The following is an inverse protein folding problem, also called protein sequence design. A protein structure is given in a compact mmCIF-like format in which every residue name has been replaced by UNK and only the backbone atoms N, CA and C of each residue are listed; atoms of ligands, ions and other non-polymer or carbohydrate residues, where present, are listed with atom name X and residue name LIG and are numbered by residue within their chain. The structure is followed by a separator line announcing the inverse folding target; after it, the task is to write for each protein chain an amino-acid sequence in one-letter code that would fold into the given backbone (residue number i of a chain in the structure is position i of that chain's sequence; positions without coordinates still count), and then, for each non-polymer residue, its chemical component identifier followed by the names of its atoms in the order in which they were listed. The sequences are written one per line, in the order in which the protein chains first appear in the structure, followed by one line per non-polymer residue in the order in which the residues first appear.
data_IF_070258219101
#
_entry.id   IF_070258219101
#
_cell.length_a   1.000
_cell.length_b   1.000
_cell.length_c   1.000
_cell.angle_alpha   90.00
_cell.angle_beta   90.00
_cell.angle_gamma   90.00
#
_symmetry.space_group_name_H-M   'P 1'
#
loop_
_entity.id
_entity.type
_entity.pdbx_description
1 polymer ?
#
# COMPACT_ATOMS: atom_id res chain seq x y z
N UNK A 1 23.35 -74.29 -99.02
CA UNK A 1 23.49 -73.60 -98.27
C UNK A 1 23.92 -72.27 -98.61
N UNK A 2 22.79 -71.07 -97.18
CA UNK A 2 22.57 -71.32 -96.13
C UNK A 2 21.41 -71.05 -95.77
N UNK A 3 20.59 -71.38 -95.32
CA UNK A 3 18.86 -71.17 -95.12
C UNK A 3 19.30 -69.78 -93.92
N UNK A 4 17.72 -69.04 -94.05
CA UNK A 4 17.97 -67.62 -92.80
C UNK A 4 17.14 -68.30 -92.11
N UNK A 5 17.69 -68.51 -90.68
CA UNK A 5 16.82 -68.58 -89.11
C UNK A 5 15.55 -68.19 -89.06
N UNK A 6 14.39 -67.98 -88.81
CA UNK A 6 13.36 -67.31 -87.80
C UNK A 6 13.53 -67.33 -86.75
N UNK A 7 13.63 -65.92 -86.38
CA UNK A 7 13.41 -65.48 -84.58
C UNK A 7 13.68 -64.19 -84.37
N UNK A 8 12.58 -63.80 -83.97
CA UNK A 8 12.22 -62.64 -82.48
C UNK A 8 12.42 -61.11 -82.93
N UNK A 9 11.64 -60.14 -83.20
CA UNK A 9 11.73 -58.87 -83.11
C UNK A 9 11.63 -59.17 -81.33
N UNK A 10 12.96 -58.48 -81.04
CA UNK A 10 12.45 -58.29 -79.09
C UNK A 10 12.23 -56.90 -78.83
N UNK A 11 10.92 -57.12 -78.15
CA UNK A 11 10.25 -55.68 -78.09
C UNK A 11 11.37 -54.66 -77.31
N UNK A 12 10.85 -53.49 -77.74
CA UNK A 12 11.60 -52.25 -77.55
C UNK A 12 11.44 -52.37 -75.89
N UNK A 13 12.76 -51.95 -74.71
CA UNK A 13 12.65 -51.98 -73.60
C UNK A 13 12.03 -50.97 -72.91
N UNK A 14 11.15 -49.81 -73.52
CA UNK A 14 10.44 -48.66 -72.97
C UNK A 14 9.16 -49.24 -74.07
N UNK A 15 8.74 -50.48 -74.10
CA UNK A 15 7.13 -50.47 -74.69
C UNK A 15 6.64 -50.98 -73.58
N UNK A 16 5.36 -49.78 -73.69
CA UNK A 16 4.19 -50.08 -73.09
C UNK A 16 3.02 -50.07 -73.38
N UNK A 17 2.55 -51.49 -73.83
CA UNK A 17 1.51 -52.00 -75.14
C UNK A 17 0.08 -51.90 -74.09
N UNK A 18 0.41 -51.64 -72.69
CA UNK A 18 -0.70 -51.45 -72.17
C UNK A 18 -1.32 -50.37 -71.09
N UNK A 19 -0.09 -49.35 -71.89
CA UNK A 19 -0.78 -47.93 -71.01
C UNK A 19 -0.34 -47.71 -69.69
N UNK A 20 0.30 -48.72 -68.79
CA UNK A 20 -0.33 -48.96 -67.12
C UNK A 20 1.57 -48.39 -66.59
N UNK A 21 2.55 -47.91 -67.00
CA UNK A 21 3.49 -47.22 -66.57
C UNK A 21 3.37 -45.86 -66.00
N UNK A 22 2.40 -45.07 -67.12
CA UNK A 22 2.20 -43.29 -66.86
C UNK A 22 1.70 -43.48 -65.36
N UNK A 23 0.61 -43.89 -65.53
CA UNK A 23 -0.44 -44.01 -65.00
C UNK A 23 0.01 -44.66 -62.90
N UNK A 24 0.94 -45.34 -62.91
CA UNK A 24 1.62 -45.53 -61.86
C UNK A 24 2.72 -45.18 -61.55
N UNK A 25 3.29 -44.33 -62.38
CA UNK A 25 4.70 -43.55 -61.85
C UNK A 25 3.93 -42.33 -61.39
N UNK A 26 2.87 -41.67 -62.40
CA UNK A 26 2.22 -40.54 -61.50
C UNK A 26 1.54 -40.63 -60.18
N UNK A 27 1.08 -41.86 -60.04
CA UNK A 27 0.37 -42.64 -58.14
C UNK A 27 1.24 -42.15 -57.56
N UNK A 28 3.01 -42.91 -57.96
CA UNK A 28 4.05 -42.90 -57.16
C UNK A 28 4.21 -41.32 -56.95
N UNK A 29 4.60 -40.43 -57.68
CA UNK A 29 5.37 -39.05 -57.85
C UNK A 29 3.91 -38.51 -56.77
N UNK A 30 2.42 -38.34 -57.32
CA UNK A 30 1.36 -37.85 -56.48
C UNK A 30 2.02 -37.99 -54.94
N UNK A 31 1.81 -39.71 -54.24
CA UNK A 31 1.82 -40.71 -52.93
C UNK A 31 3.21 -39.28 -52.48
N UNK A 32 4.74 -39.47 -53.49
CA UNK A 32 5.66 -39.10 -52.72
C UNK A 32 5.81 -37.66 -52.70
N UNK A 33 5.17 -36.84 -53.47
CA UNK A 33 4.53 -35.35 -53.07
C UNK A 33 3.99 -35.09 -51.96
N UNK A 34 2.66 -35.68 -52.30
CA UNK A 34 1.84 -35.18 -50.38
C UNK A 34 2.88 -36.00 -49.37
N UNK A 35 3.60 -36.70 -49.21
CA UNK A 35 4.34 -37.23 -48.00
C UNK A 35 5.64 -36.09 -48.40
N UNK A 36 6.26 -35.57 -48.62
CA UNK A 36 7.41 -34.71 -48.85
C UNK A 36 6.15 -33.45 -48.16
N UNK A 37 5.68 -33.00 -48.49
CA UNK A 37 3.90 -31.97 -48.49
C UNK A 37 4.09 -31.75 -46.97
N UNK A 38 3.49 -32.90 -46.41
CA UNK A 38 3.34 -33.39 -44.56
C UNK A 38 4.57 -33.27 -43.85
N UNK A 39 5.69 -33.78 -44.05
CA UNK A 39 6.47 -33.59 -43.64
C UNK A 39 7.21 -32.46 -43.49
N UNK A 40 7.07 -31.92 -44.62
CA UNK A 40 7.24 -30.04 -45.00
C UNK A 40 6.99 -29.07 -43.76
N UNK A 41 5.48 -29.45 -43.95
CA UNK A 41 4.37 -29.10 -42.98
C UNK A 41 5.04 -28.85 -41.35
N UNK A 42 4.67 -30.44 -40.61
CA UNK A 42 6.08 -31.08 -40.12
C UNK A 42 6.67 -30.25 -39.41
N UNK A 43 7.43 -30.53 -40.18
CA UNK A 43 9.11 -29.85 -39.93
C UNK A 43 8.88 -28.42 -39.62
N UNK A 44 7.92 -27.60 -40.58
CA UNK A 44 7.90 -26.32 -40.28
C UNK A 44 6.89 -25.72 -38.79
N UNK A 45 5.70 -26.67 -38.73
CA UNK A 45 5.42 -26.45 -37.32
C UNK A 45 6.42 -26.68 -35.62
N UNK A 46 7.44 -27.67 -36.43
CA UNK A 46 8.29 -27.42 -34.82
C UNK A 46 9.19 -26.67 -34.84
N UNK A 47 9.49 -25.93 -35.80
CA UNK A 47 10.29 -24.70 -35.55
C UNK A 47 9.57 -23.57 -34.92
N UNK A 48 8.16 -23.83 -34.97
CA UNK A 48 7.38 -22.57 -33.96
C UNK A 48 6.83 -22.93 -33.10
N UNK A 49 7.00 -24.31 -32.41
CA UNK A 49 6.86 -25.01 -31.35
C UNK A 49 8.27 -24.89 -30.57
N UNK A 50 8.20 -23.84 -29.59
CA UNK A 50 9.43 -23.63 -28.63
C UNK A 50 9.09 -24.00 -27.59
N UNK A 51 10.88 -24.83 -27.42
CA UNK A 51 11.02 -26.50 -27.11
C UNK A 51 10.74 -26.31 -25.54
N UNK A 52 9.32 -26.59 -24.85
CA UNK A 52 9.12 -26.38 -23.63
C UNK A 52 10.07 -27.34 -22.90
N UNK A 53 11.01 -27.28 -22.59
CA UNK A 53 11.59 -27.81 -21.02
C UNK A 53 11.11 -27.81 -20.17
N UNK A 54 10.03 -28.77 -19.69
CA UNK A 54 9.06 -28.89 -18.77
C UNK A 54 10.43 -29.36 -17.80
N UNK A 55 11.35 -28.36 -16.82
CA UNK A 55 11.83 -28.47 -15.75
C UNK A 55 11.09 -29.11 -15.25
N UNK A 56 11.58 -30.25 -14.16
CA UNK A 56 11.03 -30.76 -12.71
C UNK A 56 10.92 -29.18 -12.13
N UNK A 57 10.10 -29.35 -11.42
CA UNK A 57 9.66 -28.50 -9.80
C UNK A 57 10.65 -27.75 -8.91
N UNK A 58 11.71 -29.09 -8.66
CA UNK A 58 12.54 -28.58 -8.19
C UNK A 58 13.39 -28.04 -8.45
N UNK A 59 13.90 -28.03 -10.17
CA UNK A 59 14.60 -27.57 -10.61
C UNK A 59 14.54 -25.60 -10.72
N UNK A 60 13.14 -25.75 -11.02
CA UNK A 60 12.32 -24.24 -11.03
C UNK A 60 12.47 -23.73 -10.01
N UNK A 61 12.56 -24.34 -8.60
CA UNK A 61 12.48 -23.95 -7.54
C UNK A 61 13.96 -24.04 -7.40
N UNK A 62 14.77 -24.55 -7.43
CA UNK A 62 16.25 -23.86 -7.58
C UNK A 62 16.72 -23.30 -8.00
N UNK A 63 16.59 -23.15 -9.55
CA UNK A 63 16.43 -21.90 -10.46
C UNK A 63 16.18 -20.51 -9.57
N UNK A 64 14.60 -20.69 -9.44
CA UNK A 64 14.44 -19.23 -8.73
C UNK A 64 15.18 -19.10 -7.54
N UNK A 65 15.66 -20.05 -6.35
CA UNK A 65 16.06 -19.72 -5.03
C UNK A 65 17.66 -19.49 -5.44
N UNK A 66 18.26 -19.86 -6.34
CA UNK A 66 20.02 -19.22 -7.16
C UNK A 66 19.57 -17.89 -8.06
N UNK A 67 18.39 -17.25 -8.70
CA UNK A 67 18.32 -16.60 -9.05
C UNK A 67 17.96 -15.18 -8.07
N UNK A 68 16.60 -15.68 -6.76
CA UNK A 68 16.89 -14.65 -5.76
C UNK A 68 18.51 -14.75 -5.11
N UNK A 69 18.84 -15.69 -4.68
CA UNK A 69 20.55 -15.35 -4.04
C UNK A 69 21.35 -14.44 -4.83
N UNK A 70 21.84 -14.83 -6.38
CA UNK A 70 23.02 -14.20 -7.59
C UNK A 70 21.85 -12.85 -7.73
N UNK A 71 21.07 -12.51 -7.23
CA UNK A 71 20.80 -10.81 -7.70
C UNK A 71 20.86 -10.37 -6.06
N UNK A 72 22.19 -9.62 -6.20
CA UNK A 72 22.58 -8.20 -5.83
C UNK A 72 21.76 -7.43 -5.88
N UNK A 73 20.51 -7.00 -4.93
CA UNK A 73 19.38 -6.87 -4.71
C UNK A 73 19.06 -5.33 -5.24
N UNK A 74 18.60 -5.14 -6.83
CA UNK A 74 18.24 -3.87 -7.15
C UNK A 74 17.02 -3.40 -7.01
N UNK A 75 16.35 -3.65 -5.89
CA UNK A 75 15.26 -2.70 -5.04
C UNK A 75 15.89 -2.15 -3.54
N UNK A 76 17.41 -2.21 -3.85
CA UNK A 76 18.11 -1.62 -2.71
C UNK A 76 18.28 -0.06 -2.74
N UNK A 77 17.79 0.18 -4.47
CA UNK A 77 17.50 1.67 -5.03
C UNK A 77 16.49 2.60 -3.67
N UNK A 78 17.02 3.18 -2.55
CA UNK A 78 16.27 4.16 -1.78
C UNK A 78 15.29 5.32 -3.11
N UNK A 79 14.14 5.28 -2.67
CA UNK A 79 14.01 5.99 -3.98
C UNK A 79 13.92 7.40 -3.83
N UNK A 80 13.83 8.60 -4.72
CA UNK A 80 14.57 9.99 -4.46
C UNK A 80 12.95 10.43 -2.96
N UNK A 81 12.16 9.70 -3.56
CA UNK A 81 10.67 10.59 -2.60
C UNK A 81 11.16 10.32 -1.23
N UNK A 82 11.80 8.90 -0.72
CA UNK A 82 11.95 8.74 0.20
C UNK A 82 13.04 9.31 1.47
N UNK A 83 13.51 10.27 0.55
CA UNK A 83 14.31 11.37 0.86
C UNK A 83 14.08 13.00 0.95
N UNK A 84 12.79 12.62 0.90
CA UNK A 84 12.13 14.19 1.10
C UNK A 84 12.48 14.78 1.97
N UNK A 85 12.35 13.97 3.59
CA UNK A 85 12.26 14.45 4.38
C UNK A 85 13.49 15.54 4.61
N UNK A 86 14.78 14.72 4.54
CA UNK A 86 15.81 15.54 4.35
C UNK A 86 15.96 16.98 3.63
N UNK A 87 15.30 17.49 3.09
CA UNK A 87 14.88 18.38 2.31
C UNK A 87 13.97 19.45 2.94
N UNK A 88 13.11 18.52 3.82
CA UNK A 88 12.17 19.50 4.82
C UNK A 88 12.69 19.73 5.96
N UNK A 89 13.38 18.63 6.37
CA UNK A 89 14.42 19.05 7.61
C UNK A 89 15.51 20.22 7.22
N UNK A 90 16.10 20.34 6.12
CA UNK A 90 17.33 21.37 6.02
C UNK A 90 16.30 23.08 6.18
N UNK A 91 15.17 22.35 5.41
CA UNK A 91 14.44 23.93 5.36
C UNK A 91 14.05 24.72 6.39
N UNK A 92 13.66 23.74 7.40
CA UNK A 92 13.41 24.14 8.59
C UNK A 92 14.42 24.67 9.45
N UNK A 93 15.05 24.04 9.15
CA UNK A 93 16.49 24.38 10.18
C UNK A 93 17.33 25.68 9.55
N UNK A 94 17.12 26.09 8.33
CA UNK A 94 17.15 26.90 7.59
C UNK A 94 16.71 28.10 7.78
N UNK A 95 15.12 27.99 7.80
CA UNK A 95 14.50 28.95 8.47
C UNK A 95 14.31 29.37 10.07
N UNK A 96 14.86 28.77 10.97
CA UNK A 96 15.15 28.60 12.04
C UNK A 96 16.73 29.75 12.18
N UNK A 97 17.89 29.70 11.10
CA UNK A 97 18.87 30.06 11.04
C UNK A 97 18.35 31.97 10.40
N UNK A 98 18.13 31.72 9.79
CA UNK A 98 17.27 33.15 9.33
C UNK A 98 16.27 34.17 10.25
N UNK A 99 15.67 33.31 11.26
CA UNK A 99 14.68 33.97 11.94
C UNK A 99 15.70 34.44 13.38
N UNK A 100 16.95 34.24 13.30
CA UNK A 100 17.80 34.52 14.00
C UNK A 100 17.21 34.52 15.73
N UNK A 101 17.48 33.39 16.63
CA UNK A 101 17.03 32.91 17.30
C UNK A 101 17.43 33.68 18.53
N UNK A 102 16.86 35.14 19.55
CA UNK A 102 16.53 35.43 20.55
C UNK A 102 15.35 34.53 20.78
N UNK A 103 15.40 33.55 22.01
CA UNK A 103 14.15 32.88 22.26
C UNK A 103 13.07 34.23 22.63
N UNK A 104 12.19 34.15 21.31
CA UNK A 104 10.85 34.49 21.40
C UNK A 104 10.25 33.79 22.76
N UNK A 105 9.38 34.30 23.86
CA UNK A 105 8.50 33.50 24.42
C UNK A 105 7.91 32.83 23.40
N UNK A 106 7.40 31.48 23.46
CA UNK A 106 6.10 31.26 22.71
C UNK A 106 4.86 31.78 23.41
N UNK A 107 4.21 32.08 22.90
CA UNK A 107 1.98 33.20 23.46
C UNK A 107 2.16 32.13 24.82
N UNK A 108 1.80 32.77 25.56
CA UNK A 108 1.26 31.82 26.40
C UNK A 108 0.43 30.62 25.97
N UNK A 109 0.59 29.68 26.35
CA UNK A 109 -0.65 28.86 26.30
C UNK A 109 -2.28 29.02 26.74
N UNK A 110 -2.54 30.03 25.69
CA UNK A 110 -4.58 30.09 26.27
C UNK A 110 -5.05 28.32 26.81
N UNK A 111 -5.65 28.12 28.02
CA UNK A 111 -5.98 27.51 28.64
C UNK A 111 -6.68 26.19 27.55
N UNK A 112 -5.86 25.55 27.11
CA UNK A 112 -6.54 24.43 25.84
C UNK A 112 -7.04 23.39 27.07
N UNK A 113 -8.03 22.70 26.93
CA UNK A 113 -8.40 21.61 27.30
C UNK A 113 -7.38 20.82 27.42
N UNK A 114 -6.66 20.11 28.71
CA UNK A 114 -6.26 19.42 28.89
C UNK A 114 -6.61 18.03 28.00
N UNK A 115 -5.57 17.61 27.24
CA UNK A 115 -6.14 16.19 26.49
C UNK A 115 -5.85 14.88 27.42
N UNK A 116 -7.08 14.15 27.37
CA UNK A 116 -7.43 12.86 28.03
C UNK A 116 -5.89 12.97 28.66
N UNK A 117 -5.71 11.91 29.79
CA UNK A 117 -4.07 11.24 30.20
C UNK A 117 -3.94 9.72 29.16
N UNK A 118 -4.67 9.29 28.26
CA UNK A 118 -4.63 8.39 27.90
C UNK A 118 -4.21 8.63 26.24
N UNK A 119 -2.90 7.51 26.16
CA UNK A 119 -2.88 7.38 24.45
C UNK A 119 -3.51 7.13 24.02
N UNK A 120 -4.05 7.62 22.70
CA UNK A 120 -5.07 7.38 21.05
C UNK A 120 -4.45 6.24 20.79
N UNK A 121 -5.45 5.58 20.43
CA UNK A 121 -5.41 4.32 19.53
C UNK A 121 -5.99 3.60 18.55
N UNK A 122 -6.10 5.30 17.48
CA UNK A 122 -7.48 4.81 16.37
C UNK A 122 -6.71 3.65 15.51
N UNK A 123 -7.84 3.04 15.23
CA UNK A 123 -7.92 2.04 13.97
C UNK A 123 -8.87 2.44 13.03
N UNK A 124 -8.44 2.57 11.62
CA UNK A 124 -8.71 2.18 10.59
C UNK A 124 -10.06 1.11 10.05
N UNK A 125 -11.10 1.14 9.78
CA UNK A 125 -11.83 0.36 9.77
C UNK A 125 -12.36 0.74 8.19
N UNK A 126 -12.35 -0.73 7.19
CA UNK A 126 -12.84 -0.73 5.84
C UNK A 126 -14.10 -1.13 5.53
N UNK A 127 -14.98 -0.35 5.31
CA UNK A 127 -16.77 -0.90 4.73
C UNK A 127 -16.93 -1.95 4.51
N UNK A 128 -17.45 -2.90 4.72
CA UNK A 128 -17.88 -4.19 4.34
C UNK A 128 -17.11 -5.09 3.56
N UNK A 129 -15.47 -4.80 4.52
CA UNK A 129 -14.59 -5.95 4.79
C UNK A 129 -14.89 -7.39 6.07
N UNK A 130 -15.11 -8.12 5.84
CA UNK A 130 -15.56 -8.92 7.16
C UNK A 130 -14.26 -9.15 7.78
N UNK A 131 -12.85 -8.88 7.20
CA UNK A 131 -11.64 -8.99 8.28
C UNK A 131 -11.93 -8.21 8.96
N UNK A 132 -12.18 -6.32 8.48
CA UNK A 132 -12.20 -5.62 9.46
C UNK A 132 -12.84 -5.54 10.38
N UNK A 133 -14.33 -5.85 10.49
CA UNK A 133 -15.07 -6.35 11.24
C UNK A 133 -14.67 -7.56 11.97
N UNK A 134 -13.82 -8.43 12.17
CA UNK A 134 -13.51 -9.52 12.49
C UNK A 134 -12.87 -8.98 13.86
N UNK A 135 -11.47 -8.52 12.86
CA UNK A 135 -10.71 -8.13 13.91
C UNK A 135 -10.88 -7.02 15.13
N UNK A 136 -11.45 -6.19 14.71
CA UNK A 136 -12.70 -5.20 15.72
C UNK A 136 -13.22 -6.19 16.07
N UNK A 137 -13.83 -6.91 16.66
CA UNK A 137 -14.65 -7.57 17.56
C UNK A 137 -13.71 -8.52 18.60
N UNK A 138 -12.61 -8.69 17.77
CA UNK A 138 -11.59 -9.60 18.60
C UNK A 138 -10.58 -8.31 19.68
N UNK A 139 -10.20 -7.27 18.91
CA UNK A 139 -9.31 -6.21 19.54
C UNK A 139 -9.78 -5.10 20.18
N UNK A 140 -10.96 -5.14 20.38
CA UNK A 140 -11.60 -3.92 20.89
C UNK A 140 -11.68 -2.77 22.09
N UNK A 141 -11.16 -3.74 22.86
CA UNK A 141 -10.63 -3.74 24.06
C UNK A 141 -8.94 -3.02 24.16
N UNK A 142 -8.53 -2.56 23.18
CA UNK A 142 -7.11 -2.50 22.55
C UNK A 142 -7.22 -1.41 22.00
N UNK A 143 -8.70 -0.58 21.74
CA UNK A 143 -8.57 0.19 20.48
C UNK A 143 -9.76 1.38 21.26
N UNK A 144 -9.07 3.04 21.32
CA UNK A 144 -9.71 3.47 21.79
C UNK A 144 -10.78 4.60 21.17
N UNK A 145 -10.48 4.72 19.67
CA UNK A 145 -11.25 5.72 18.39
C UNK A 145 -11.05 4.02 17.14
N UNK A 146 -12.25 3.95 16.68
CA UNK A 146 -12.68 3.79 15.06
C UNK A 146 -12.61 4.61 14.08
N UNK A 147 -12.07 4.50 13.17
CA UNK A 147 -12.25 5.22 11.63
C UNK A 147 -12.55 4.72 11.20
N UNK A 148 -13.95 4.14 10.37
CA UNK A 148 -14.35 3.80 9.52
C UNK A 148 -14.62 4.76 8.17
N UNK A 149 -14.30 4.31 6.95
CA UNK A 149 -14.59 4.96 5.52
C UNK A 149 -16.02 4.91 5.00
N UNK A 150 -16.49 6.42 5.81
CA UNK A 150 -18.01 6.21 5.42
C UNK A 150 -18.47 7.71 4.69
N UNK A 151 -17.89 8.52 4.68
CA UNK A 151 -18.44 9.52 3.99
C UNK A 151 -17.21 10.07 2.59
N UNK A 152 -17.77 10.82 1.47
CA UNK A 152 -17.18 11.13 0.74
C UNK A 152 -17.99 12.45 -0.04
N UNK A 153 -16.74 13.02 -0.21
CA UNK A 153 -17.30 14.35 -1.15
C UNK A 153 -17.45 14.05 -2.14
N UNK A 154 -18.79 14.08 -3.27
CA UNK A 154 -18.48 13.35 -4.05
C UNK A 154 -18.82 14.46 -5.67
N UNK A 155 -18.53 16.14 -4.98
CA UNK A 155 -18.95 17.18 -5.85
C UNK A 155 -18.23 18.43 -5.52
N UNK A 156 -17.92 19.82 -6.05
CA UNK A 156 -18.01 21.02 -5.59
C UNK A 156 -19.04 21.50 -5.45
N UNK A 157 -20.27 21.34 -5.25
CA UNK A 157 -21.30 21.68 -4.47
C UNK A 157 -21.47 21.61 -3.42
N UNK A 158 -20.85 20.39 -2.38
CA UNK A 158 -20.64 19.82 -1.19
C UNK A 158 -21.58 18.90 -0.88
N UNK A 159 -21.90 18.14 -2.26
CA UNK A 159 -22.63 16.88 -1.81
C UNK A 159 -21.45 15.98 -1.23
N UNK A 160 -22.16 15.16 -0.90
CA UNK A 160 -21.65 14.07 0.02
C UNK A 160 -22.59 12.38 0.34
N UNK A 161 -21.49 11.70 -0.14
CA UNK A 161 -22.21 10.37 -0.27
C UNK A 161 -21.92 9.88 1.21
N UNK A 162 -22.79 9.30 1.90
CA UNK A 162 -22.85 7.90 3.15
C UNK A 162 -23.12 6.80 2.88
N UNK A 163 -22.08 6.17 3.27
CA UNK A 163 -21.90 4.78 3.17
C UNK A 163 -21.87 4.11 4.50
N UNK A 164 -22.67 3.86 5.66
CA UNK A 164 -22.49 4.09 7.16
C UNK A 164 -22.69 2.14 7.29
N UNK A 165 -21.62 1.53 8.23
CA UNK A 165 -21.96 0.10 8.42
C UNK A 165 -22.61 0.54 10.30
N UNK A 166 -24.02 0.24 9.85
CA UNK A 166 -25.23 0.26 11.07
C UNK A 166 -24.69 -0.40 12.12
N UNK A 167 -24.02 -1.41 12.19
CA UNK A 167 -23.34 -2.29 13.58
C UNK A 167 -22.58 -1.45 14.01
N UNK A 168 -21.62 -0.62 13.52
CA UNK A 168 -20.78 -0.09 14.17
C UNK A 168 -21.10 0.99 15.43
N UNK A 169 -22.17 2.08 15.72
CA UNK A 169 -22.54 2.84 16.13
C UNK A 169 -22.97 2.13 18.27
N UNK A 170 -23.31 1.10 17.21
CA UNK A 170 -24.13 0.01 18.69
C UNK A 170 -23.03 -0.36 19.61
N UNK A 171 -21.75 -0.77 18.54
CA UNK A 171 -20.75 -1.80 19.00
C UNK A 171 -19.66 -0.95 19.34
N UNK A 172 -19.40 -0.12 18.82
CA UNK A 172 -18.29 1.08 19.63
C UNK A 172 -19.10 1.39 20.85
N UNK A 173 -20.34 2.24 21.31
CA UNK A 173 -21.05 2.38 22.43
C UNK A 173 -20.73 1.46 23.19
N UNK A 174 -21.32 0.00 22.88
CA UNK A 174 -21.35 -0.63 23.93
C UNK A 174 -19.36 -1.44 24.59
N UNK A 175 -18.40 -0.70 23.82
CA UNK A 175 -17.55 -1.23 24.21
C UNK A 175 -16.62 0.21 24.81
N UNK A 176 -17.39 1.50 24.71
CA UNK A 176 -16.52 2.66 25.09
C UNK A 176 -15.62 3.04 23.97
N UNK A 177 -15.65 2.69 22.38
CA UNK A 177 -14.57 3.16 21.78
C UNK A 177 -15.72 4.80 20.46
N UNK A 178 -14.97 5.74 21.07
CA UNK A 178 -15.14 6.72 19.88
C UNK A 178 -15.00 6.44 18.79
N UNK A 179 -16.53 7.32 18.58
CA UNK A 179 -16.69 6.57 16.56
C UNK A 179 -16.20 8.28 16.01
N UNK A 180 -15.16 8.26 15.11
CA UNK A 180 -14.73 8.85 14.01
C UNK A 180 -14.66 8.54 12.56
N UNK A 181 -15.74 9.05 11.87
CA UNK A 181 -16.33 8.62 10.58
C UNK A 181 -15.10 9.33 9.78
N UNK A 182 -14.65 8.83 8.94
CA UNK A 182 -13.38 9.08 7.48
C UNK A 182 -14.50 9.66 6.77
N UNK A 183 -14.09 11.37 6.55
CA UNK A 183 -14.50 12.12 5.13
C UNK A 183 -13.67 12.51 4.54
N UNK A 184 -13.31 11.38 2.91
CA UNK A 184 -12.57 11.57 2.00
C UNK A 184 -13.08 12.44 0.82
N UNK A 185 -12.11 12.58 -0.33
CA UNK A 185 -12.74 12.89 -1.77
C UNK A 185 -12.42 12.11 -2.92
N UNK A 186 -12.25 10.33 -2.21
CA UNK A 186 -12.15 9.37 -2.93
C UNK A 186 -13.68 8.61 -3.29
N UNK A 187 -13.72 9.07 -4.73
CA UNK A 187 -15.04 8.70 -5.32
C UNK A 187 -14.36 6.90 -6.07
N UNK A 188 -14.79 6.00 -5.66
CA UNK A 188 -14.24 4.67 -6.27
C UNK A 188 -12.97 4.57 -5.53
N UNK A 189 -11.75 4.68 -7.07
CA UNK A 189 -10.28 4.61 -7.33
C UNK A 189 -9.71 5.59 -7.30
N UNK A 190 -10.33 6.94 -7.70
CA UNK A 190 -10.07 8.71 -7.78
C UNK A 190 -10.40 9.68 -6.85
N UNK A 191 -9.31 9.89 -6.68
CA UNK A 191 -9.44 11.24 -5.95
C UNK A 191 -9.85 12.46 -6.42
N UNK A 192 -10.95 13.85 -5.94
CA UNK A 192 -11.66 14.40 -6.30
C UNK A 192 -11.32 15.63 -5.80
N UNK A 193 -9.64 16.17 -6.13
CA UNK A 193 -9.43 17.79 -5.55
C UNK A 193 -10.32 18.53 -6.30
N UNK A 194 -10.62 18.69 -7.01
CA UNK A 194 -11.41 20.17 -7.85
C UNK A 194 -12.58 19.80 -6.78
N UNK A 195 -13.12 18.81 -5.99
CA UNK A 195 -14.54 18.82 -5.26
C UNK A 195 -14.26 19.47 -3.64
N UNK A 196 -13.28 19.63 -3.59
CA UNK A 196 -12.77 19.99 -2.00
C UNK A 196 -11.87 21.67 -2.73
N UNK A 197 -11.31 21.99 -4.07
CA UNK A 197 -11.12 23.10 -3.78
C UNK A 197 -12.36 23.93 -4.56
N UNK A 198 -13.72 23.47 -4.95
CA UNK A 198 -14.15 24.26 -5.44
C UNK A 198 -15.00 24.87 -4.10
N UNK A 199 -15.12 24.05 -2.91
CA UNK A 199 -16.03 24.32 -1.97
C UNK A 199 -15.26 25.08 -0.96
N UNK A 200 -14.20 25.32 -0.66
CA UNK A 200 -13.36 25.72 -0.21
C UNK A 200 -13.71 27.56 -0.59
N UNK A 201 -13.32 27.75 -1.93
CA UNK A 201 -12.78 28.50 -2.49
C UNK A 201 -14.76 29.31 -2.89
N UNK A 202 -15.89 28.37 -2.64
CA UNK A 202 -17.24 28.56 -2.85
C UNK A 202 -17.33 29.36 -2.06
N UNK A 203 -18.91 30.09 -1.97
CA UNK A 203 -19.44 30.91 -1.39
C UNK A 203 -19.88 30.73 0.18
N UNK A 204 -19.92 31.17 1.02
CA UNK A 204 -20.05 30.79 2.63
C UNK A 204 -21.20 30.24 2.66
N UNK A 205 -22.55 30.43 1.94
CA UNK A 205 -23.72 29.76 2.22
C UNK A 205 -23.55 28.49 1.79
N UNK A 206 -22.55 27.88 0.75
CA UNK A 206 -22.17 26.36 0.28
C UNK A 206 -21.60 26.05 1.26
N UNK A 207 -20.41 26.13 1.97
CA UNK A 207 -19.66 26.00 2.85
C UNK A 207 -20.75 25.78 3.90
N UNK A 208 -21.51 26.50 4.47
CA UNK A 208 -22.34 26.45 5.69
C UNK A 208 -22.98 24.81 5.66
N UNK A 209 -23.59 25.15 4.08
CA UNK A 209 -24.66 23.75 3.88
C UNK A 209 -23.47 22.20 3.91
N UNK A 210 -22.84 22.58 3.84
CA UNK A 210 -21.38 21.58 3.54
C UNK A 210 -21.40 21.10 5.20
N UNK A 211 -21.00 22.03 6.23
CA UNK A 211 -20.92 21.85 7.56
C UNK A 211 -22.41 21.14 8.08
N UNK A 212 -22.97 21.48 7.86
CA UNK A 212 -24.25 20.72 8.50
C UNK A 212 -25.06 19.24 7.88
N UNK A 213 -24.70 19.10 6.51
CA UNK A 213 -24.75 17.74 6.28
C UNK A 213 -23.62 16.90 6.56
N UNK A 214 -22.14 17.33 7.11
CA UNK A 214 -21.45 16.29 7.93
C UNK A 214 -21.77 16.29 9.21
N UNK A 215 -22.40 17.49 9.93
CA UNK A 215 -22.38 17.42 11.06
C UNK A 215 -23.95 16.65 11.37
N UNK A 216 -24.69 16.80 10.79
CA UNK A 216 -25.76 15.67 10.63
C UNK A 216 -25.45 14.47 10.60
N UNK A 217 -24.24 13.91 9.63
CA UNK A 217 -24.15 12.88 9.76
C UNK A 217 -23.54 11.71 11.10
N UNK A 218 -22.12 12.85 11.31
CA UNK A 218 -21.86 12.69 12.85
C UNK A 218 -22.76 12.50 14.20
N UNK A 219 -23.82 13.68 13.62
CA UNK A 219 -25.07 13.31 15.46
C UNK A 219 -25.49 11.99 14.78
N UNK A 220 -26.00 11.80 13.66
CA UNK A 220 -27.12 10.30 13.39
C UNK A 220 -26.03 9.02 13.87
N UNK A 221 -25.03 8.98 13.63
CA UNK A 221 -23.68 8.14 13.91
C UNK A 221 -23.42 8.23 15.50
N UNK A 222 -23.96 9.18 16.55
CA UNK A 222 -23.17 9.69 17.52
C UNK A 222 -22.01 9.43 17.65
N UNK A 223 -20.68 10.19 16.73
CA UNK A 223 -19.57 9.81 16.38
C UNK A 223 -19.18 10.82 17.11
N UNK A 224 -17.65 11.18 17.85
CA UNK A 224 -17.26 12.24 18.95
C UNK A 224 -16.34 13.19 17.77
N UNK A 225 -16.77 12.66 16.32
CA UNK A 225 -16.01 13.54 15.36
C UNK A 225 -16.05 13.35 14.06
N UNK A 226 -15.10 14.02 13.16
CA UNK A 226 -15.07 13.28 12.17
C UNK A 226 -13.19 13.57 11.72
N UNK A 227 -12.70 12.58 10.48
CA UNK A 227 -10.90 12.67 10.03
C UNK A 227 -11.23 12.84 8.94
N UNK A 228 -11.24 14.24 8.40
CA UNK A 228 -10.77 14.46 7.18
C UNK A 228 -9.89 13.70 6.00
N UNK A 229 -9.53 13.58 5.29
CA UNK A 229 -8.85 12.86 4.64
C UNK A 229 -8.88 13.68 3.13
N UNK A 230 -8.46 14.36 3.00
CA UNK A 230 -8.06 15.19 1.23
C UNK A 230 -7.14 15.17 1.00
N UNK A 231 -6.58 14.51 -0.04
CA UNK A 231 -5.07 13.68 -0.71
C UNK A 231 -6.31 15.20 -2.53
N UNK A 232 -4.75 15.08 -3.05
CA UNK A 232 -4.42 15.68 -4.42
C UNK A 232 -4.39 17.39 -4.62
N UNK A 233 -5.07 18.04 -3.46
CA UNK A 233 -4.82 19.38 -3.35
C UNK A 233 -4.07 20.27 -3.72
N UNK A 234 -4.15 21.44 -4.82
CA UNK A 234 -3.63 22.12 -5.61
C UNK A 234 -2.54 22.85 -4.34
N UNK A 235 -1.43 22.96 -4.06
CA UNK A 235 -0.93 23.93 -3.29
C UNK A 235 -1.72 25.85 -3.53
N UNK A 236 -1.38 25.97 -4.56
CA UNK A 236 -2.34 27.49 -5.08
C UNK A 236 -4.01 27.71 -3.76
N UNK A 237 -4.58 26.61 -3.41
CA UNK A 237 -5.71 26.80 -2.62
C UNK A 237 -5.49 27.04 -1.14
N UNK A 238 -4.39 26.73 -0.54
CA UNK A 238 -3.82 26.93 0.46
C UNK A 238 -4.46 27.36 1.54
N UNK A 239 -4.63 28.82 1.29
CA UNK A 239 -5.19 29.83 2.10
C UNK A 239 -7.12 29.64 2.02
N UNK A 240 -7.65 29.00 1.05
CA UNK A 240 -9.05 29.09 0.85
C UNK A 240 -9.09 27.80 1.90
N UNK A 241 -8.61 26.82 1.75
CA UNK A 241 -8.42 25.17 2.35
C UNK A 241 -8.39 25.63 4.01
N UNK A 242 -7.30 26.49 4.53
CA UNK A 242 -7.34 26.66 5.86
C UNK A 242 -8.26 27.37 6.21
N UNK A 243 -8.54 28.93 5.45
CA UNK A 243 -9.63 29.04 6.40
C UNK A 243 -11.29 28.21 6.27
N UNK A 244 -11.32 27.18 5.64
CA UNK A 244 -12.83 26.72 5.34
C UNK A 244 -12.21 25.20 6.39
N UNK A 245 -11.22 24.71 6.75
CA UNK A 245 -11.05 23.96 7.81
C UNK A 245 -10.66 24.63 8.78
N UNK A 246 -10.92 25.75 9.19
CA UNK A 246 -10.89 26.71 10.33
C UNK A 246 -12.48 26.68 11.01
N UNK A 247 -13.36 27.46 9.56
CA UNK A 247 -14.72 27.30 10.13
C UNK A 247 -15.35 25.92 10.25
N UNK A 248 -14.35 25.01 9.71
CA UNK A 248 -15.20 23.85 9.99
C UNK A 248 -14.98 22.97 11.37
N UNK A 249 -13.69 23.23 11.80
CA UNK A 249 -13.46 23.44 13.05
C UNK A 249 -14.76 24.22 14.13
N UNK A 250 -14.69 25.16 13.94
CA UNK A 250 -15.57 25.95 14.45
C UNK A 250 -16.98 25.60 14.93
N UNK A 251 -17.19 25.16 13.02
CA UNK A 251 -18.63 24.21 13.51
C UNK A 251 -19.28 23.33 14.32
N UNK A 252 -18.13 22.64 14.18
CA UNK A 252 -18.03 21.35 14.68
C UNK A 252 -18.00 21.38 16.19
N UNK A 253 -17.16 22.20 16.61
CA UNK A 253 -16.79 22.03 17.89
C UNK A 253 -18.58 23.16 18.85
N UNK A 254 -18.65 23.87 18.02
CA UNK A 254 -20.05 24.15 18.29
C UNK A 254 -21.22 23.29 18.63
N UNK A 255 -21.28 22.14 18.32
CA UNK A 255 -21.65 20.93 18.52
C UNK A 255 -20.87 19.50 19.21
N UNK A 256 -19.85 20.32 20.30
CA UNK A 256 -18.90 19.61 21.05
C UNK A 256 -18.45 17.58 20.25
N UNK A 257 -18.31 18.36 18.63
CA UNK A 257 -17.72 17.35 17.93
C UNK A 257 -16.21 17.67 17.52
N UNK A 258 -15.03 16.55 17.37
CA UNK A 258 -13.77 16.78 17.55
C UNK A 258 -13.49 16.77 15.36
N UNK A 259 -12.37 17.59 14.73
CA UNK A 259 -11.93 17.58 13.46
C UNK A 259 -10.75 16.66 13.64
N UNK A 260 -10.49 16.12 12.77
CA UNK A 260 -9.34 15.32 13.31
C UNK A 260 -8.32 15.31 11.28
N UNK A 261 -7.57 15.99 11.16
CA UNK A 261 -6.64 16.22 9.63
C UNK A 261 -5.69 15.33 9.57
N UNK A 262 -6.22 14.22 8.42
CA UNK A 262 -4.87 13.70 8.22
C UNK A 262 -3.66 14.42 6.84
N UNK A 263 -2.28 13.60 7.55
CA UNK A 263 -1.07 14.99 6.92
C UNK A 263 -0.52 13.45 6.48
N UNK A 264 -0.55 13.62 4.52
CA UNK A 264 0.57 12.76 3.95
C UNK A 264 1.65 13.73 4.16
N UNK A 265 3.37 12.82 4.79
CA UNK A 265 4.44 13.56 4.14
C UNK A 265 4.83 13.61 3.06
N UNK A 266 5.27 15.40 2.47
CA UNK A 266 5.33 14.81 0.99
C UNK A 266 5.30 16.05 0.69
N UNK A 267 4.39 16.34 -0.64
CA UNK A 267 3.69 17.69 -1.28
C UNK A 267 2.68 18.17 -1.01
N UNK A 268 1.88 17.21 -0.13
CA UNK A 268 1.09 17.43 0.58
C UNK A 268 0.41 18.24 1.48
N UNK A 269 1.98 18.39 2.16
CA UNK A 269 2.38 19.37 3.14
C UNK A 269 2.50 20.59 2.87
N UNK A 270 2.26 21.11 1.47
CA UNK A 270 2.56 22.20 0.89
C UNK A 270 1.29 22.94 1.18
N UNK A 271 0.01 22.33 0.72
CA UNK A 271 -1.31 22.99 1.23
C UNK A 271 -1.70 22.91 2.52
N UNK A 272 -1.34 22.37 3.46
CA UNK A 272 -1.65 22.68 5.01
C UNK A 272 -0.38 24.15 5.67
N UNK A 273 -1.55 24.72 6.37
CA UNK A 273 -1.25 25.63 7.13
C UNK A 273 -1.03 25.11 8.58
N UNK A 274 0.12 24.18 9.10
CA UNK A 274 -0.10 24.11 10.67
C UNK A 274 -0.04 25.48 11.61
N UNK A 275 0.60 25.94 11.05
CA UNK A 275 0.54 27.53 12.13
C UNK A 275 -0.98 27.74 12.52
N UNK A 276 -1.46 28.10 11.31
CA UNK A 276 -2.88 28.57 11.36
C UNK A 276 -3.92 27.62 11.74
N UNK A 277 -3.72 26.35 11.57
CA UNK A 277 -4.76 25.33 11.76
C UNK A 277 -4.74 24.52 13.12
N UNK A 278 -3.22 24.80 13.51
CA UNK A 278 -2.72 24.26 14.90
C UNK A 278 -3.72 24.45 16.66
N UNK A 279 -3.98 25.38 16.02
CA UNK A 279 -5.30 26.43 17.22
C UNK A 279 -6.59 25.65 17.22
N UNK A 280 -6.97 25.30 16.17
CA UNK A 280 -8.59 25.34 16.32
C UNK A 280 -8.60 23.04 15.60
N UNK A 281 -7.51 22.61 14.53
CA UNK A 281 -7.56 21.00 14.87
C UNK A 281 -7.36 20.11 15.95
N UNK A 282 -8.24 19.74 16.30
CA UNK A 282 -7.86 18.66 17.69
C UNK A 282 -6.64 18.24 17.19
N UNK A 283 -6.68 17.07 15.83
CA UNK A 283 -5.23 16.41 16.03
C UNK A 283 -5.45 16.50 14.55
N UNK A 284 -3.49 16.47 14.18
CA UNK A 284 -3.30 15.86 13.11
C UNK A 284 -2.94 14.20 12.78
N UNK A 285 -3.18 13.61 11.91
CA UNK A 285 -3.09 12.28 11.88
C UNK A 285 -1.71 11.71 10.82
N UNK A 286 -0.51 11.62 11.28
CA UNK A 286 0.15 11.95 10.12
C UNK A 286 0.09 9.91 9.41
N UNK A 287 0.29 10.02 8.59
CA UNK A 287 0.15 8.60 7.83
C UNK A 287 1.64 8.53 7.47
N UNK A 288 2.46 7.58 8.30
CA UNK A 288 3.65 7.35 7.77
C UNK A 288 4.19 5.82 7.44
N UNK A 289 3.43 5.41 6.15
CA UNK A 289 3.43 4.28 5.41
C UNK A 289 3.49 4.81 4.02
N UNK A 290 3.69 3.73 3.07
CA UNK A 290 3.49 4.19 1.48
C UNK A 290 4.91 5.18 1.04
N UNK A 291 5.72 4.35 1.80
CA UNK A 291 7.40 4.89 1.20
C UNK A 291 7.40 4.65 -0.21
N UNK A 292 6.74 3.71 -0.93
CA UNK A 292 6.92 2.82 -1.90
C UNK A 292 5.57 2.61 -2.15
N UNK A 293 5.07 3.22 -2.96
CA UNK A 293 3.30 2.64 -3.48
C UNK A 293 3.32 1.43 -4.57
N UNK A 294 1.82 1.30 -4.88
CA UNK A 294 1.94 -0.29 -5.75
C UNK A 294 1.91 -0.05 -7.19
N UNK A 295 2.31 1.23 -7.54
CA UNK A 295 2.73 2.07 -8.69
C UNK A 295 4.31 2.22 -9.08
N UNK A 296 5.09 1.90 -7.70
CA UNK A 296 6.68 2.33 -7.82
C UNK A 296 6.99 0.86 -8.32
N UNK A 297 8.50 1.34 -8.34
CA UNK A 297 9.24 -0.66 -8.33
C UNK A 297 9.05 -0.79 -6.85
N UNK A 298 9.30 -2.45 -6.73
CA UNK A 298 9.55 -2.96 -5.80
C UNK A 298 10.13 -2.18 -4.16
N UNK A 299 10.00 -2.33 -3.06
CA UNK A 299 10.82 -1.41 -2.29
C UNK A 299 10.26 -1.72 -0.91
N UNK A 300 10.61 -0.99 -0.09
CA UNK A 300 10.01 -0.96 2.03
C UNK A 300 8.72 0.29 1.63
N UNK A 301 7.82 -0.23 2.67
CA UNK A 301 6.66 0.51 2.75
C UNK A 301 6.86 1.52 4.08
N UNK A 302 7.72 1.59 4.97
CA UNK A 302 8.43 2.00 5.87
C UNK A 302 9.64 1.89 6.58
N UNK A 303 10.43 2.08 5.62
CA UNK A 303 12.14 1.85 5.97
C UNK A 303 12.30 2.94 7.11
N UNK A 304 13.04 2.57 8.27
CA UNK A 304 13.45 3.00 9.62
C UNK A 304 13.68 4.50 9.32
N UNK A 305 14.67 4.55 8.49
CA UNK A 305 15.00 6.13 8.24
C UNK A 305 14.63 6.97 7.65
N UNK A 306 13.31 6.37 6.74
CA UNK A 306 12.07 7.31 6.10
C UNK A 306 11.28 7.67 7.16
N UNK A 307 11.02 6.84 7.95
CA UNK A 307 9.97 7.04 9.00
C UNK A 307 10.30 7.57 10.40
N UNK A 308 11.29 7.54 10.89
CA UNK A 308 12.10 8.15 11.92
C UNK A 308 12.72 9.86 11.37
N UNK A 309 12.79 9.68 10.11
CA UNK A 309 13.03 11.47 9.47
C UNK A 309 11.79 12.09 9.24
N UNK A 310 10.64 11.66 8.90
CA UNK A 310 9.29 12.08 8.56
C UNK A 310 8.87 12.16 10.12
N UNK A 311 8.91 11.53 11.08
CA UNK A 311 8.03 11.41 12.48
C UNK A 311 9.00 12.99 13.07
N UNK A 312 10.20 12.94 12.53
CA UNK A 312 10.90 13.97 13.50
C UNK A 312 10.80 15.33 12.90
N UNK A 313 10.63 15.16 11.43
CA UNK A 313 10.10 16.53 10.95
C UNK A 313 8.98 17.13 11.45
N UNK A 314 7.80 16.20 11.33
CA UNK A 314 6.69 16.58 11.96
C UNK A 314 6.29 16.96 13.18
N UNK A 315 7.36 16.50 14.17
CA UNK A 315 6.81 16.73 15.92
C UNK A 315 7.14 17.61 16.09
N UNK A 316 9.44 18.13 15.47
CA UNK A 316 9.42 19.25 15.65
C UNK A 316 9.13 20.64 16.22
N UNK A 317 9.12 21.31 16.89
CA UNK A 317 8.70 22.30 17.73
C UNK A 317 7.17 22.61 16.94
N UNK A 318 6.16 21.60 17.15
CA UNK A 318 5.15 20.98 17.12
C UNK A 318 4.96 20.70 18.93
N UNK A 319 3.04 20.83 19.24
CA UNK A 319 2.82 20.45 20.42
C UNK A 319 2.48 18.86 20.03
N UNK A 320 4.10 17.87 20.04
CA UNK A 320 3.48 16.42 20.17
C UNK A 320 2.50 15.28 20.20
N UNK A 321 1.37 16.00 21.61
CA UNK A 321 0.15 15.61 21.67
C UNK A 321 -0.81 15.49 21.05
N UNK A 322 -0.92 16.69 19.68
CA UNK A 322 -1.64 16.91 18.77
C UNK A 322 -1.66 15.86 17.65
N UNK A 323 -0.48 15.18 17.12
CA UNK A 323 0.45 13.94 16.74
C UNK A 323 -0.48 12.69 17.01
N UNK A 324 -1.67 12.32 15.82
CA UNK A 324 -1.69 10.45 15.94
C UNK A 324 -0.57 10.19 14.88
N UNK A 325 0.03 8.97 14.93
CA UNK A 325 1.23 8.52 13.92
C UNK A 325 0.31 7.54 13.22
N UNK A 326 0.15 7.23 12.06
CA UNK A 326 -0.34 6.16 11.87
C UNK A 326 0.47 4.87 11.01
N UNK A 327 0.49 3.98 11.56
CA UNK A 327 1.25 2.57 11.36
C UNK A 327 0.56 1.72 10.31
N UNK A 328 1.10 1.30 8.96
CA UNK A 328 1.02 0.60 8.31
C UNK A 328 0.89 -0.79 8.53
N UNK A 329 0.02 -1.82 8.38
CA UNK A 329 -0.12 -3.30 8.61
C UNK A 329 -0.37 -4.11 7.47
N UNK A 330 0.16 -3.96 6.35
CA UNK A 330 -0.32 -5.13 5.15
C UNK A 330 1.38 -5.17 4.56
N UNK A 331 1.08 -5.69 3.03
CA UNK A 331 2.39 -5.75 2.04
C UNK A 331 1.58 -4.94 0.55
N UNK A 332 2.84 -5.46 -0.39
CA UNK A 332 2.31 -5.61 -2.04
C UNK A 332 3.22 -6.44 -2.27
N UNK A 333 2.34 -7.51 -3.31
CA UNK A 333 3.36 -8.02 -3.87
C UNK A 333 3.20 -7.51 -5.83
N UNK A 334 4.65 -7.19 -6.13
CA UNK A 334 5.00 -7.17 -7.54
C UNK A 334 5.37 -7.94 -8.00
N UNK A 335 4.98 -8.35 -9.08
CA UNK A 335 5.08 -9.07 -10.28
C UNK A 335 5.77 -8.34 -11.02
N UNK A 336 7.19 -8.68 -11.03
CA UNK A 336 8.83 -7.77 -12.34
C UNK A 336 7.81 -7.43 -13.24
N UNK A 337 7.75 -6.79 -14.23
CA UNK A 337 7.45 -5.71 -15.26
C UNK A 337 6.05 -5.26 -15.06
N UNK A 338 5.35 -6.13 -13.99
CA UNK A 338 3.91 -5.34 -14.05
C UNK A 338 3.71 -3.45 -13.85
N UNK A 339 2.81 -3.45 -13.82
CA UNK A 339 2.10 -1.75 -13.92
C UNK A 339 2.00 -1.43 -12.85
N UNK A 340 1.41 -2.25 -11.48
CA UNK A 340 0.87 -2.06 -10.36
C UNK A 340 0.93 -3.62 -9.32
N UNK A 341 1.43 -3.13 -8.43
CA UNK A 341 1.51 -3.95 -7.45
C UNK A 341 -0.07 -4.87 -6.97
N UNK A 342 -0.37 -5.70 -6.14
CA UNK A 342 -1.44 -6.41 -5.36
C UNK A 342 -1.04 -5.77 -4.13
N UNK A 343 -2.15 -5.30 -3.62
CA UNK A 343 -2.47 -4.99 -2.04
C UNK A 343 -2.38 -6.45 -1.31
N UNK A 344 -1.78 -6.77 -0.37
CA UNK A 344 -1.83 -8.13 0.26
C UNK A 344 -2.13 -7.52 1.62
N UNK A 345 -2.68 -8.60 2.63
CA UNK A 345 -2.81 -8.73 4.21
C UNK A 345 -1.30 -9.47 4.79
N UNK A 346 -1.06 -9.34 5.48
CA UNK A 346 -0.26 -9.92 6.43
C UNK A 346 -0.24 -11.42 6.05
N UNK A 347 -1.33 -11.98 6.54
CA UNK A 347 -1.20 -13.93 6.15
C UNK A 347 -1.67 -13.98 4.78
N UNK A 348 -1.93 -12.94 3.71
CA UNK A 348 -1.61 -13.30 2.83
C UNK A 348 -0.18 -13.82 2.13
N UNK A 349 0.65 -12.71 2.51
CA UNK A 349 2.46 -12.75 2.42
C UNK A 349 2.67 -14.35 2.55
N UNK A 350 2.52 -14.23 4.17
CA UNK A 350 2.78 -15.52 4.84
C UNK A 350 2.58 -16.99 4.30
N UNK A 351 1.09 -16.25 3.28
CA UNK A 351 0.76 -18.21 2.55
C UNK A 351 1.31 -17.76 1.45
N UNK A 352 1.87 -16.52 1.07
CA UNK A 352 2.91 -17.04 -0.44
C UNK A 352 3.97 -17.13 0.08
N UNK A 353 4.45 -16.58 1.04
CA UNK A 353 6.19 -17.39 1.00
C UNK A 353 6.06 -18.82 1.49
N UNK A 354 4.81 -19.15 2.51
CA UNK A 354 5.06 -20.91 2.18
C UNK A 354 4.39 -21.44 1.24
N UNK A 355 3.96 -21.62 0.38
CA UNK A 355 3.42 -21.98 -0.74
C UNK A 355 4.90 -22.04 -1.31
N UNK A 356 5.53 -20.66 -2.04
CA UNK A 356 6.80 -20.50 -2.34
C UNK A 356 7.78 -21.20 -2.02
N UNK A 357 7.86 -21.96 -0.74
CA UNK A 357 9.14 -22.52 0.07
C UNK A 357 10.29 -21.61 0.31
N UNK A 358 9.57 -20.43 1.02
CA UNK A 358 10.43 -19.34 0.91
C UNK A 358 10.47 -19.67 3.14
N UNK A 359 11.54 -20.01 3.07
CA UNK A 359 12.41 -20.68 4.62
C UNK A 359 12.33 -19.24 5.75
N UNK A 360 12.51 -18.04 5.21
CA UNK A 360 12.52 -16.89 5.95
C UNK A 360 12.40 -15.94 5.08
N UNK A 361 11.90 -14.31 5.37
CA UNK A 361 11.99 -13.11 4.88
C UNK A 361 13.37 -12.88 5.46
N UNK A 362 14.02 -11.96 4.37
CA UNK A 362 15.08 -10.59 4.84
C UNK A 362 14.49 -9.92 5.14
N UNK A 363 15.23 -9.61 6.99
CA UNK A 363 15.25 -7.99 7.17
C UNK A 363 16.64 -7.96 7.86
N UNK A 364 16.82 -7.27 6.71
CA UNK A 364 18.56 -6.34 6.34
C UNK A 364 18.08 -4.45 6.97
N UNK A 365 19.28 -4.17 7.64
CA UNK A 365 19.81 -2.72 7.16
C UNK A 365 20.25 -2.11 5.67
N UNK A 366 19.60 -0.95 5.58
CA UNK A 366 19.19 0.57 6.22
C UNK A 366 17.62 0.16 6.49
N UNK A 367 17.13 -0.36 5.78
CA UNK A 367 15.51 -0.03 5.89
C UNK A 367 14.85 -0.88 7.03
N UNK A 368 15.15 -1.96 7.31
CA UNK A 368 14.45 -2.93 8.46
C UNK A 368 13.14 -3.64 8.10
N UNK A 369 12.76 -3.41 7.12
CA UNK A 369 11.79 -3.70 6.87
C UNK A 369 11.71 -5.23 5.72
N UNK A 370 10.51 -5.87 6.21
CA UNK A 370 11.09 -7.27 5.45
C UNK A 370 10.20 -7.82 4.30
N UNK A 371 11.45 -8.58 3.39
CA UNK A 371 10.84 -8.93 2.31
C UNK A 371 11.11 -10.15 2.00
N UNK A 372 10.40 -10.86 1.02
CA UNK A 372 10.66 -11.85 -0.16
C UNK A 372 10.67 -11.95 -1.48
N UNK A 373 11.68 -12.51 -2.09
CA UNK A 373 11.36 -12.88 -3.07
C UNK A 373 10.97 -14.22 -3.89
N UNK A 374 10.13 -14.14 -4.55
CA UNK A 374 10.27 -16.00 -5.15
C UNK A 374 9.26 -15.71 -7.12
N UNK A 375 9.19 -17.24 -7.58
CA UNK A 375 9.24 -17.37 -8.82
C UNK A 375 7.31 -18.06 -9.17
N UNK A 376 6.39 -17.43 -9.35
CA UNK A 376 5.51 -18.23 -9.95
C UNK A 376 5.14 -18.47 -11.18
N UNK A 377 4.77 -19.58 -11.92
CA UNK A 377 4.41 -19.54 -13.55
C UNK A 377 5.18 -18.71 -14.53
N UNK A 378 6.73 -18.78 -13.73
CA UNK A 378 7.46 -18.19 -14.72
C UNK A 378 8.03 -16.85 -14.66
N UNK A 379 7.17 -16.02 -13.53
CA UNK A 379 7.41 -15.32 -13.34
C UNK A 379 8.07 -14.14 -12.20
N UNK A 380 8.90 -14.33 -11.98
CA UNK A 380 9.66 -12.76 -11.03
C UNK A 380 8.43 -12.33 -10.04
N UNK A 381 8.11 -12.63 -8.59
CA UNK A 381 7.50 -11.67 -7.62
C UNK A 381 8.61 -11.30 -6.36
N UNK A 382 8.08 -9.66 -6.18
CA UNK A 382 8.89 -8.99 -4.98
C UNK A 382 7.73 -9.04 -4.25
N UNK A 383 8.00 -9.63 -2.80
CA UNK A 383 7.21 -9.04 -1.44
C UNK A 383 7.76 -8.62 -0.51
N UNK A 384 6.78 -6.82 -0.23
CA UNK A 384 7.38 -6.05 0.86
C UNK A 384 6.48 -6.50 1.85
N UNK A 385 6.52 -6.20 3.18
CA UNK A 385 5.16 -6.54 3.99
C UNK A 385 5.30 -5.50 4.97
N UNK A 386 5.11 -5.32 6.16
CA UNK A 386 4.99 -4.38 7.29
C UNK A 386 3.99 -6.00 8.36
N UNK A 387 5.11 -6.16 9.49
CA UNK A 387 5.11 -7.16 10.78
C UNK A 387 4.90 -6.51 11.91
N UNK A 388 4.50 -7.62 13.01
CA UNK A 388 4.95 -6.92 14.52
C UNK A 388 5.98 -6.48 14.97
N UNK A 389 7.25 -6.67 14.40
CA UNK A 389 8.29 -6.38 14.55
C UNK A 389 8.82 -4.99 14.40
N UNK A 390 8.33 -4.75 12.75
CA UNK A 390 8.33 -3.78 11.97
C UNK A 390 7.31 -2.14 13.06
N UNK A 391 6.37 -2.82 13.36
CA UNK A 391 5.10 -2.02 13.78
C UNK A 391 5.85 -1.45 15.33
N UNK A 392 6.41 -2.33 15.92
CA UNK A 392 6.61 -2.43 17.35
C UNK A 392 8.55 -1.35 17.16
N UNK A 393 9.06 -1.31 16.37
CA UNK A 393 10.22 -0.63 16.27
C UNK A 393 9.79 0.83 16.18
N UNK A 394 8.73 1.28 14.99
CA UNK A 394 7.97 2.33 15.06
C UNK A 394 7.29 2.86 16.01
N UNK A 395 6.25 1.99 16.88
CA UNK A 395 5.55 2.09 17.95
C UNK A 395 6.71 3.07 18.77
N UNK A 396 7.86 2.30 18.68
CA UNK A 396 8.50 2.95 20.20
C UNK A 396 9.20 4.31 19.72
N UNK A 397 9.45 4.88 18.52
CA UNK A 397 9.73 6.42 18.15
C UNK A 397 8.64 6.98 18.79
N UNK A 398 7.56 6.52 17.75
CA UNK A 398 6.19 7.24 18.29
C UNK A 398 6.32 7.65 19.86
N UNK A 399 6.36 6.23 20.69
CA UNK A 399 6.08 7.09 22.16
C UNK A 399 7.24 7.61 22.94
N UNK A 400 8.63 7.48 21.89
CA UNK A 400 9.68 8.16 22.56
C UNK A 400 9.96 9.61 22.16
N UNK A 401 8.99 10.00 21.12
CA UNK A 401 8.70 11.10 20.90
C UNK A 401 7.50 11.87 21.41
N UNK A 402 6.98 11.23 22.49
CA UNK A 402 5.79 11.52 23.27
C UNK A 402 4.70 11.97 22.32
N UNK A 403 4.50 11.24 21.20
CA UNK A 403 2.78 12.03 20.84
C UNK A 403 1.75 11.50 21.24
N UNK A 404 0.34 12.51 20.91
CA UNK A 404 -0.71 11.79 21.01
C UNK A 404 -1.27 10.71 21.18
N UNK A 405 -1.04 9.82 20.43
CA UNK A 405 -1.28 8.41 19.74
C UNK A 405 -0.65 8.06 18.07
N UNK A 406 -1.14 6.84 18.25
CA UNK A 406 -0.80 6.16 17.05
C UNK A 406 -2.15 5.70 16.24
N UNK A 407 -1.70 5.24 15.19
CA UNK A 407 -3.33 4.63 14.16
C UNK A 407 -2.72 3.27 13.79
N UNK A 408 -3.42 2.52 13.71
CA UNK A 408 -3.44 1.33 12.71
C UNK A 408 -3.65 1.37 11.24
N UNK A 409 -3.33 1.33 10.20
CA UNK A 409 -3.91 0.99 9.19
C UNK A 409 -3.81 0.18 8.05
N UNK A 410 -4.36 -0.99 8.45
CA UNK A 410 -5.94 -0.80 8.59
C UNK A 410 -6.33 -2.20 9.33
N UNK A 411 -7.71 -2.30 9.73
CA UNK A 411 -7.93 -3.16 10.74
C UNK A 411 -8.52 -4.66 9.56
N UNK A 412 -8.40 -5.68 9.54
CA UNK A 412 -8.42 -6.97 9.04
C UNK A 412 -6.73 -7.83 8.21
N UNK A 413 -5.80 -7.02 8.11
CA UNK A 413 -4.69 -6.73 6.95
C UNK A 413 -3.12 -6.97 8.18
N UNK A 414 -3.80 -6.88 9.25
CA UNK A 414 -2.34 -6.76 10.22
C UNK A 414 -2.03 -7.95 10.57
N UNK A 415 -0.62 -8.17 10.94
CA UNK A 415 0.11 -9.38 11.83
C UNK A 415 -0.70 -9.22 13.09
N UNK A 416 -1.25 -10.58 13.46
CA UNK A 416 -2.16 -10.59 14.41
C UNK A 416 -1.52 -10.55 16.07
N UNK A 417 0.06 -10.86 15.89
CA UNK A 417 0.82 -10.39 17.17
C UNK A 417 1.19 -9.02 17.53
N UNK A 418 0.57 -8.51 16.64
CA UNK A 418 0.70 -6.81 16.95
C UNK A 418 -0.48 -6.58 18.30
N UNK A 419 -1.79 -7.55 18.15
CA UNK A 419 -2.30 -6.99 19.22
C UNK A 419 -2.05 -7.21 20.73
N UNK A 420 -1.12 -9.22 20.50
CA UNK A 420 -0.67 -9.44 21.52
C UNK A 420 0.76 -8.38 22.09
N UNK A 421 0.95 -8.25 21.41
CA UNK A 421 2.43 -7.41 21.33
C UNK A 421 2.05 -5.62 22.38
N UNK A 422 1.22 -5.47 21.98
CA UNK A 422 0.18 -4.24 22.89
C UNK A 422 -0.77 -4.17 23.93
N UNK A 423 -0.80 -5.70 24.50
CA UNK A 423 -1.01 -6.04 25.60
C UNK A 423 0.09 -6.17 26.64
N UNK A 424 1.15 -6.17 26.02
CA UNK A 424 2.06 -6.05 27.03
C UNK A 424 2.37 -4.79 28.10
N UNK A 425 2.93 -4.82 29.07
CA UNK A 425 2.88 -4.11 29.82
C UNK A 425 3.65 -2.84 29.88
N UNK A 426 3.79 -1.29 29.78
CA UNK A 426 4.81 -0.39 29.01
C UNK A 426 5.72 -0.56 30.23
N UNK A 427 5.89 -0.78 31.16
CA UNK A 427 6.81 -0.84 32.34
C UNK A 427 7.53 -2.05 32.13
N UNK A 428 7.77 -3.15 31.42
CA UNK A 428 8.54 -4.26 31.15
C UNK A 428 10.18 -3.97 31.14
N UNK A 429 10.94 -4.58 32.12
CA UNK A 429 12.23 -4.24 32.76
C UNK A 429 13.27 -5.50 31.73
N UNK A 430 13.50 -4.69 31.03
CA UNK A 430 14.81 -6.32 30.08
C UNK A 430 15.78 -5.51 30.56
N UNK A 431 17.25 -6.60 31.41
CA UNK A 431 18.14 -5.99 31.76
C UNK A 431 18.96 -5.31 30.05
N UNK A 432 20.01 -4.77 30.29
CA UNK A 432 20.72 -4.18 29.43
C UNK A 432 21.33 -4.71 28.20
N UNK A 433 22.00 -6.01 28.95
CA UNK A 433 22.79 -6.92 27.41
C UNK A 433 21.43 -6.93 26.51
N UNK A 434 20.37 -7.60 26.93
CA UNK A 434 18.61 -7.94 26.41
C UNK A 434 18.39 -7.07 25.40
N UNK A 435 18.76 -5.75 26.21
CA UNK A 435 18.26 -4.19 25.09
C UNK A 435 18.97 -4.11 24.12
N UNK A 436 20.43 -4.27 24.41
CA UNK A 436 21.16 -3.63 23.35
C UNK A 436 20.94 -4.21 22.33
N UNK A 437 20.87 -5.90 22.52
CA UNK A 437 20.29 -6.62 21.43
C UNK A 437 18.97 -6.74 20.90
N UNK A 438 18.06 -6.02 21.43
CA UNK A 438 16.89 -5.58 20.87
C UNK A 438 16.28 -4.33 20.41
N UNK A 439 17.96 -3.56 20.34
CA UNK A 439 17.42 -1.96 19.86
C UNK A 439 17.56 -1.70 18.70
N UNK A 440 17.38 -2.77 17.88
CA UNK A 440 16.13 -2.75 17.02
C UNK A 440 16.08 -4.73 17.13
N UNK A 441 14.41 -4.64 16.74
CA UNK A 441 14.14 -5.91 16.78
C UNK A 441 14.16 -6.27 14.97
N UNK A 442 15.10 -7.16 15.23
CA UNK A 442 15.60 -7.77 14.00
C UNK A 442 14.75 -8.60 13.82
N UNK A 443 13.07 -8.83 12.50
CA UNK A 443 12.69 -10.12 12.55
C UNK A 443 13.67 -11.04 12.64
N UNK A 444 13.91 -12.53 13.28
CA UNK A 444 14.39 -13.62 13.77
C UNK A 444 13.41 -14.72 13.92
N UNK A 445 13.36 -15.13 12.44
CA UNK A 445 12.99 -16.49 12.25
C UNK A 445 11.42 -16.69 12.75
N UNK A 446 10.40 -16.74 11.60
CA UNK A 446 9.44 -17.28 11.35
C UNK A 446 9.48 -18.69 10.65
#
# INVERSE_FOLDING_TARGET
MQEIPPGALTPFVFSDPAGKRWPRLRLILLIFGVLAFVGTVLFVQTLFVAPQMRVPFSLRQLKGQLKALQKANPAVQIAPSSLLWQKFGAAKQAAKKLAGVTPTPAPPPKTRKKAPPNEVRLAFYTNGDPYSYSSLEEHASLITHLCPEWITVVNGLGDIQIDPDIRLPKFCASKGIKLMPLLTNLVGDTWQPEAIENLAHGPADRQERFFAKVIAAVRDAKAAGVVIDWEQIDPVYKKDITAFIDKFCDALHNDDKELWLTVQPGQELEYIDFDELSDNVDRFVASLFDETSDIDPPGPLGSRSWFEGWLHVLLEETDTKQWIITLGSYGYDWTIGGKKAELISFPEAMSRAFNADVESAEVSGPSYNPYFYFEDADKEHAVWFLDVVTFLNQLREVRGQKAGGFALYRLGTEDPAIWDALTVSKDFKIDNQTREALEVLKGTDT
#
